data_IF_024126632174
#
_entry.id   IF_024126632174
#
_cell.length_a   1.000
_cell.length_b   1.000
_cell.length_c   1.000
_cell.angle_alpha   90.00
_cell.angle_beta   90.00
_cell.angle_gamma   90.00
#
_symmetry.space_group_name_H-M   'P 1'
#
loop_
_entity.id
_entity.type
_entity.pdbx_description
1 polymer ?
#
# COMPACT_ATOMS: atom_id res chain seq x y z
N UNK A 1 18.29 23.37 6.42
CA UNK A 1 18.60 23.42 5.03
C UNK A 1 17.37 23.30 4.44
N UNK A 2 16.79 23.84 3.12
CA UNK A 2 16.08 24.05 2.65
C UNK A 2 15.99 23.02 1.50
N UNK A 3 15.51 22.11 1.32
CA UNK A 3 15.50 21.33 -0.16
C UNK A 3 14.94 22.14 -1.33
N UNK A 4 15.39 22.18 -2.38
CA UNK A 4 14.55 22.83 -3.73
C UNK A 4 14.01 21.47 -3.91
N UNK A 5 13.08 21.42 -3.87
CA UNK A 5 12.01 20.16 -3.92
C UNK A 5 11.53 20.01 -5.56
N UNK A 6 11.70 21.48 -6.20
CA UNK A 6 11.24 21.44 -7.67
C UNK A 6 12.28 20.72 -8.35
N UNK A 7 13.19 20.41 -8.20
CA UNK A 7 14.33 20.01 -8.87
C UNK A 7 14.17 18.22 -8.93
N UNK A 8 13.58 18.27 -7.87
CA UNK A 8 13.23 16.51 -7.52
C UNK A 8 12.00 16.17 -8.56
N UNK A 9 10.77 17.22 -8.78
CA UNK A 9 9.87 16.41 -9.26
C UNK A 9 9.39 16.80 -10.82
N UNK A 10 10.46 17.52 -11.34
CA UNK A 10 10.28 18.46 -12.22
C UNK A 10 10.22 17.93 -13.82
N UNK A 11 11.01 16.55 -13.48
CA UNK A 11 10.19 15.37 -14.27
C UNK A 11 9.02 14.89 -14.69
N UNK A 12 8.61 14.73 -13.22
CA UNK A 12 6.77 14.12 -13.77
C UNK A 12 5.94 15.21 -13.43
N UNK A 13 4.86 14.92 -14.56
CA UNK A 13 3.87 15.25 -15.41
C UNK A 13 2.82 15.20 -14.70
N UNK A 14 2.45 13.82 -13.81
CA UNK A 14 1.00 13.56 -13.22
C UNK A 14 0.93 14.38 -12.06
N UNK A 15 0.15 15.11 -11.80
CA UNK A 15 -0.36 16.28 -10.79
C UNK A 15 -0.66 15.36 -9.58
N UNK A 16 -1.28 14.28 -9.65
CA UNK A 16 -1.72 13.27 -8.28
C UNK A 16 -0.38 13.13 -7.79
N UNK A 17 1.02 12.41 -8.49
CA UNK A 17 2.63 11.79 -8.63
C UNK A 17 3.10 13.15 -8.21
N UNK A 18 2.89 14.24 -8.40
CA UNK A 18 3.57 15.61 -8.08
C UNK A 18 3.58 15.85 -6.75
N UNK A 19 2.15 15.49 -5.89
CA UNK A 19 1.67 15.73 -4.92
C UNK A 19 2.48 14.81 -3.74
N UNK A 20 1.87 13.78 -4.23
CA UNK A 20 2.90 12.79 -3.20
C UNK A 20 4.18 12.40 -3.02
N UNK A 21 4.37 12.63 -4.26
CA UNK A 21 6.04 12.90 -3.97
C UNK A 21 6.80 14.00 -3.49
N UNK A 22 6.15 15.10 -3.75
CA UNK A 22 6.23 16.44 -2.16
C UNK A 22 5.90 16.12 -1.39
N UNK A 23 4.98 14.81 -0.36
CA UNK A 23 4.86 14.91 0.59
C UNK A 23 6.03 13.78 1.26
N UNK A 24 6.23 13.26 -0.05
CA UNK A 24 7.54 12.31 0.61
C UNK A 24 8.93 13.29 1.13
N UNK A 25 9.36 14.30 -0.04
CA UNK A 25 10.02 15.49 0.16
C UNK A 25 9.79 15.98 1.42
N UNK A 26 8.68 16.40 2.03
CA UNK A 26 8.36 16.68 2.82
C UNK A 26 8.91 16.21 4.35
N UNK A 27 8.99 14.89 4.11
CA UNK A 27 9.03 13.36 5.27
C UNK A 27 10.48 13.39 5.00
N UNK A 28 11.18 13.43 4.22
CA UNK A 28 12.87 13.87 4.02
C UNK A 28 13.36 14.94 4.67
N UNK A 29 12.65 15.96 4.59
CA UNK A 29 13.31 17.31 5.24
C UNK A 29 13.10 17.57 6.88
N UNK A 30 11.80 16.81 7.38
CA UNK A 30 11.68 16.18 8.76
C UNK A 30 12.79 15.68 9.41
N UNK A 31 13.30 14.24 8.26
CA UNK A 31 13.87 13.27 9.28
C UNK A 31 15.43 13.98 9.15
N UNK A 32 16.09 14.72 8.13
CA UNK A 32 17.37 15.71 7.76
C UNK A 32 17.32 16.65 9.18
N UNK A 33 16.66 17.49 9.25
CA UNK A 33 16.36 18.28 10.39
C UNK A 33 16.27 17.98 11.68
N UNK A 34 15.33 16.95 12.33
CA UNK A 34 15.06 16.56 13.38
C UNK A 34 15.66 15.01 13.41
N UNK A 35 16.25 14.39 12.74
CA UNK A 35 16.68 13.37 13.37
C UNK A 35 15.97 12.42 13.60
N UNK A 36 14.83 12.55 12.82
CA UNK A 36 13.41 11.23 13.23
C UNK A 36 12.98 11.11 12.08
N UNK A 37 12.43 9.58 12.93
CA UNK A 37 12.06 8.44 11.59
C UNK A 37 10.54 9.04 11.00
N UNK A 38 10.15 8.79 10.07
CA UNK A 38 8.97 9.17 9.28
C UNK A 38 8.19 8.33 8.15
N UNK A 39 7.13 8.39 8.32
CA UNK A 39 6.65 6.80 7.18
C UNK A 39 5.60 7.39 6.40
N UNK A 40 5.65 7.37 5.31
CA UNK A 40 4.59 7.31 4.42
C UNK A 40 3.21 6.96 4.36
N UNK A 41 1.92 7.31 3.72
CA UNK A 41 0.78 6.66 3.68
C UNK A 41 1.52 5.66 3.02
N UNK A 42 0.67 4.16 2.35
CA UNK A 42 1.07 3.46 1.56
C UNK A 42 1.06 4.22 0.14
N UNK A 43 1.61 3.76 -0.76
CA UNK A 43 2.25 3.87 -2.33
C UNK A 43 2.05 2.70 -2.60
N UNK A 44 1.31 2.64 -4.34
CA UNK A 44 1.62 2.00 -5.24
C UNK A 44 2.77 1.60 -5.93
N UNK A 45 2.68 0.60 -6.41
CA UNK A 45 4.06 0.12 -7.30
C UNK A 45 4.89 1.11 -8.07
N UNK A 46 4.17 2.27 -8.60
CA UNK A 46 4.64 3.41 -8.97
C UNK A 46 5.37 4.62 -8.90
N UNK A 47 3.95 4.62 -7.26
CA UNK A 47 4.51 5.82 -6.76
C UNK A 47 6.06 5.57 -5.90
N UNK A 48 6.15 4.61 -5.80
CA UNK A 48 7.30 3.34 -4.89
C UNK A 48 8.85 3.68 -5.56
N UNK A 49 8.37 3.16 -7.15
CA UNK A 49 9.59 3.60 -7.93
C UNK A 49 9.99 4.63 -7.72
N UNK A 50 8.75 6.32 -8.02
CA UNK A 50 9.12 7.42 -7.93
C UNK A 50 9.88 7.76 -6.83
N UNK A 51 9.30 7.63 -5.79
CA UNK A 51 9.67 8.19 -4.32
C UNK A 51 11.11 7.08 -4.25
N UNK A 52 11.66 6.10 -4.45
CA UNK A 52 13.23 5.44 -4.74
C UNK A 52 13.94 6.66 -5.70
N UNK A 53 13.42 6.66 -6.42
CA UNK A 53 14.31 7.94 -7.53
C UNK A 53 14.72 8.96 -6.92
N UNK A 54 14.07 9.52 -6.33
CA UNK A 54 13.91 10.58 -5.23
C UNK A 54 14.94 9.99 -3.72
N UNK A 55 14.72 9.44 -3.14
CA UNK A 55 15.03 9.00 -1.65
C UNK A 55 16.75 8.31 -1.89
N UNK A 56 16.81 7.66 -3.23
CA UNK A 56 18.08 7.59 -3.55
C UNK A 56 19.40 8.74 -3.81
N UNK A 57 18.54 10.13 -4.13
CA UNK A 57 19.62 10.80 -4.32
C UNK A 57 20.28 11.69 -2.52
N UNK A 58 20.04 11.04 -1.36
CA UNK A 58 20.14 11.40 -0.59
C UNK A 58 21.20 10.76 0.07
N UNK A 59 22.35 11.10 0.75
CA UNK A 59 23.66 9.75 1.67
C UNK A 59 23.46 9.84 2.91
N UNK A 60 22.29 10.71 3.77
CA UNK A 60 21.76 11.23 5.24
C UNK A 60 21.09 10.00 5.49
N UNK A 61 20.25 9.84 4.63
CA UNK A 61 18.69 8.72 5.17
C UNK A 61 19.40 7.84 4.69
N UNK A 62 18.53 6.35 5.08
CA UNK A 62 18.19 5.29 4.84
C UNK A 62 16.80 5.42 4.70
N UNK A 63 15.66 4.30 4.38
CA UNK A 63 14.97 3.39 4.03
C UNK A 63 14.26 2.13 3.70
N UNK A 64 13.51 1.96 4.16
CA UNK A 64 12.78 0.80 3.88
C UNK A 64 11.07 0.54 3.67
N UNK A 65 10.90 -0.35 2.79
CA UNK A 65 9.51 -0.83 2.30
C UNK A 65 8.74 -1.89 3.16
N UNK A 66 7.58 -2.03 3.61
CA UNK A 66 6.74 -2.37 4.81
C UNK A 66 5.40 -2.39 4.13
N UNK A 67 5.05 -3.97 3.51
CA UNK A 67 3.48 -3.80 3.17
C UNK A 67 2.61 -4.98 4.15
N UNK A 68 3.45 -5.67 4.64
CA UNK A 68 2.83 -6.49 6.02
C UNK A 68 3.30 -8.23 5.58
N UNK A 69 3.10 -8.50 4.06
CA UNK A 69 3.19 -9.18 2.85
C UNK A 69 4.69 -9.40 2.03
N UNK A 70 5.61 -10.09 1.88
CA UNK A 70 6.86 -10.22 0.49
C UNK A 70 6.25 -9.50 -0.74
N UNK A 71 5.33 -10.20 -0.82
CA UNK A 71 5.15 -9.50 -2.11
C UNK A 71 3.84 -8.44 -2.38
N UNK A 72 3.49 -7.41 -1.22
CA UNK A 72 2.66 -6.51 -1.30
C UNK A 72 2.85 -5.65 -2.20
N UNK A 73 1.82 -5.18 -2.91
CA UNK A 73 1.75 -4.63 -4.32
C UNK A 73 1.49 -2.97 -3.72
N UNK A 74 0.68 -2.54 -2.27
CA UNK A 74 0.96 -1.31 -1.31
C UNK A 74 1.38 -1.39 -0.43
N UNK A 75 2.97 -0.90 -0.36
CA UNK A 75 4.06 -0.65 0.44
C UNK A 75 4.05 0.94 1.41
N UNK A 76 4.29 1.20 2.55
CA UNK A 76 4.67 2.07 3.07
C UNK A 76 6.43 2.44 3.43
N UNK A 77 6.82 3.33 3.14
CA UNK A 77 8.20 3.56 3.27
C UNK A 77 8.62 4.66 4.78
N UNK A 78 9.34 3.91 5.23
CA UNK A 78 10.11 4.38 6.45
C UNK A 78 11.31 5.14 6.04
N UNK A 79 10.80 6.40 6.16
CA UNK A 79 12.80 6.84 6.08
C UNK A 79 13.21 7.59 7.58
N UNK A 80 14.42 7.49 7.43
CA UNK A 80 15.10 7.58 8.90
C UNK A 80 16.81 7.57 8.57
N UNK A 81 17.37 8.33 9.40
CA UNK A 81 18.84 9.00 9.41
C UNK A 81 19.55 7.90 9.26
N UNK A 82 20.68 7.73 8.49
CA UNK A 82 21.55 6.74 8.07
C UNK A 82 22.46 5.85 8.93
N UNK A 83 22.34 6.50 9.88
CA UNK A 83 23.38 5.60 11.04
C UNK A 83 22.16 5.18 12.33
N UNK A 84 21.18 5.14 12.01
CA UNK A 84 20.03 4.12 12.61
C UNK A 84 20.17 2.80 12.37
N UNK A 85 19.98 2.05 13.02
CA UNK A 85 19.88 0.41 12.75
C UNK A 85 18.42 -0.04 12.41
N UNK A 86 18.44 -1.05 11.33
CA UNK A 86 17.25 -1.35 10.97
C UNK A 86 16.25 -1.78 12.16
N UNK A 87 16.63 -2.57 13.20
CA UNK A 87 15.63 -3.02 14.22
C UNK A 87 15.11 -1.83 15.27
N UNK A 88 15.78 -1.11 15.34
CA UNK A 88 15.43 0.25 16.04
C UNK A 88 13.68 0.93 15.14
N UNK A 89 13.47 0.84 14.13
CA UNK A 89 12.59 1.08 13.22
C UNK A 89 11.28 0.58 14.00
N UNK A 90 10.55 1.21 14.65
CA UNK A 90 8.80 0.79 14.48
C UNK A 90 8.37 0.44 13.35
N UNK A 91 7.23 -0.39 13.23
CA UNK A 91 6.71 -1.02 12.23
C UNK A 91 5.24 -0.27 12.38
N UNK A 92 5.20 0.73 11.10
CA UNK A 92 4.33 1.52 10.86
C UNK A 92 3.06 0.91 10.95
N UNK A 93 3.04 -0.51 10.51
CA UNK A 93 1.21 -1.56 9.88
C UNK A 93 0.81 -2.56 10.98
N UNK A 94 -0.27 -2.48 10.67
CA UNK A 94 -0.74 -2.98 11.75
C UNK A 94 -1.74 -4.57 10.29
N UNK A 95 -1.65 -5.72 11.03
CA UNK A 95 -2.59 -6.59 10.07
C UNK A 95 -4.20 -6.65 11.21
N UNK A 96 -5.01 -6.60 11.19
CA UNK A 96 -6.67 -6.91 11.13
C UNK A 96 -7.13 -8.20 10.69
N UNK A 97 -7.66 -9.01 11.10
CA UNK A 97 -8.10 -10.12 10.52
C UNK A 97 -9.83 -9.69 10.14
N UNK A 98 -10.38 -10.20 9.67
CA UNK A 98 -12.26 -9.79 9.15
C UNK A 98 -12.72 -11.18 9.50
N UNK A 99 -13.29 -11.75 10.44
CA UNK A 99 -14.13 -12.51 9.76
C UNK A 99 -15.78 -12.88 10.00
N UNK A 100 -16.39 -14.03 10.05
CA UNK A 100 -17.83 -13.64 9.75
C UNK A 100 -18.47 -13.14 7.94
N UNK A 101 -17.28 -13.31 7.35
CA UNK A 101 -17.47 -13.42 5.82
C UNK A 101 -18.03 -14.68 5.23
N UNK A 102 -18.91 -14.50 3.72
CA UNK A 102 -19.10 -15.47 2.83
C UNK A 102 -18.26 -15.07 1.78
N UNK A 103 -17.74 -16.33 1.16
CA UNK A 103 -17.24 -16.35 -0.13
C UNK A 103 -17.65 -15.17 -0.92
N UNK A 104 -18.68 -14.75 -1.17
CA UNK A 104 -18.84 -13.95 -2.37
C UNK A 104 -18.77 -12.54 -1.96
N UNK A 105 -18.10 -11.95 -0.88
CA UNK A 105 -17.13 -10.53 -0.83
C UNK A 105 -16.12 -10.26 -1.76
N UNK A 106 -15.92 -9.47 -2.63
CA UNK A 106 -14.80 -9.18 -3.20
C UNK A 106 -13.93 -8.10 -2.44
N UNK A 107 -12.63 -7.63 -2.95
CA UNK A 107 -11.65 -6.36 -2.64
C UNK A 107 -12.29 -5.25 -2.70
N UNK A 108 -13.69 -5.14 -3.67
CA UNK A 108 -14.42 -3.74 -3.81
C UNK A 108 -15.31 -3.60 -2.53
N UNK A 109 -15.57 -4.74 -1.78
CA UNK A 109 -16.39 -4.65 -0.94
C UNK A 109 -16.11 -4.35 0.78
N UNK A 110 -14.87 -4.78 0.95
CA UNK A 110 -13.48 -4.29 1.92
C UNK A 110 -13.46 -2.78 1.51
N UNK A 111 -12.84 -2.46 0.64
CA UNK A 111 -12.29 -0.77 0.16
C UNK A 111 -13.46 0.05 0.75
N UNK A 112 -14.72 -0.48 -0.40
CA UNK A 112 -15.84 0.36 0.28
C UNK A 112 -16.47 0.51 1.45
N UNK A 113 -16.71 -0.26 2.84
CA UNK A 113 -16.95 -0.71 3.83
C UNK A 113 -16.21 0.01 4.50
N UNK A 114 -14.66 0.24 4.18
CA UNK A 114 -13.47 1.13 5.23
C UNK A 114 -13.47 2.39 4.39
N UNK A 115 -13.49 2.99 3.09
CA UNK A 115 -13.70 4.11 2.62
C UNK A 115 -14.99 4.91 3.10
N UNK A 116 -16.20 3.98 3.42
CA UNK A 116 -17.36 4.64 4.40
C UNK A 116 -17.57 4.73 5.73
N UNK A 117 -16.34 4.59 6.77
CA UNK A 117 -15.91 5.05 7.72
C UNK A 117 -15.10 6.21 7.64
N UNK A 118 -14.83 6.50 6.70
CA UNK A 118 -14.31 8.16 6.63
C UNK A 118 -12.39 7.89 6.96
N UNK A 119 -12.23 6.54 6.22
CA UNK A 119 -11.07 6.65 6.17
C UNK A 119 -9.99 6.55 4.79
N UNK A 120 -9.36 7.27 4.32
CA UNK A 120 -8.61 7.45 3.26
C UNK A 120 -7.64 6.01 2.87
N UNK A 121 -8.06 6.08 1.45
CA UNK A 121 -7.48 4.98 0.75
C UNK A 121 -6.16 5.00 1.24
N UNK A 122 -5.28 5.78 1.24
CA UNK A 122 -4.19 5.64 1.06
C UNK A 122 -3.35 5.21 2.32
N UNK A 123 -4.39 5.18 3.29
CA UNK A 123 -4.09 4.17 4.96
C UNK A 123 -4.42 2.87 4.79
N UNK A 124 -4.37 2.50 4.04
CA UNK A 124 -5.23 0.97 3.45
C UNK A 124 -3.75 0.40 3.01
N UNK A 125 -3.42 -0.93 3.10
CA UNK A 125 -2.76 -1.81 2.13
C UNK A 125 -3.52 -2.58 1.34
N UNK A 126 -2.88 -3.90 1.32
CA UNK A 126 -3.01 -5.01 0.94
C UNK A 126 -4.65 -5.54 1.55
N UNK A 127 -5.75 -5.99 0.82
CA UNK A 127 -6.41 -6.56 1.40
C UNK A 127 -6.33 -8.53 1.03
N UNK A 128 -6.17 -9.23 1.66
CA UNK A 128 -6.03 -10.34 1.52
C UNK A 128 -7.52 -11.25 1.36
N UNK A 129 -7.98 -12.07 0.45
CA UNK A 129 -9.48 -12.45 0.72
C UNK A 129 -9.03 -14.04 0.74
N UNK A 130 -9.86 -14.76 1.41
CA UNK A 130 -9.67 -16.16 1.92
C UNK A 130 -11.14 -16.66 2.24
N UNK A 131 -11.52 -18.02 2.17
CA UNK A 131 -13.04 -18.75 1.70
C UNK A 131 -13.60 -18.00 2.85
N UNK A 132 -13.52 -18.00 4.55
CA UNK A 132 -14.12 -17.53 5.19
C UNK A 132 -14.00 -16.48 6.04
N UNK A 133 -12.91 -15.92 5.96
CA UNK A 133 -12.17 -14.64 6.52
C UNK A 133 -11.35 -13.85 5.17
N UNK A 134 -10.72 -12.84 5.52
CA UNK A 134 -10.64 -11.64 5.28
C UNK A 134 -9.06 -10.85 6.09
N UNK A 135 -7.84 -10.71 5.77
CA UNK A 135 -6.79 -10.05 6.52
C UNK A 135 -6.48 -8.90 5.72
N UNK A 136 -6.43 -7.23 6.60
CA UNK A 136 -6.50 -6.37 6.15
C UNK A 136 -5.45 -5.79 6.86
N UNK A 137 -3.98 -4.68 5.83
CA UNK A 137 -3.13 -4.36 6.37
C UNK A 137 -3.56 -3.02 6.15
N UNK A 138 -3.15 -2.36 7.67
CA UNK A 138 -3.36 -0.94 7.72
C UNK A 138 -2.67 0.11 8.25
N UNK A 139 -2.64 1.01 8.12
CA UNK A 139 -1.85 1.73 9.30
C UNK A 139 -1.74 1.63 10.15
N UNK A 140 -1.07 1.18 11.50
CA UNK A 140 -1.43 1.39 12.84
C UNK A 140 -2.02 2.53 13.58
N UNK A 141 -1.90 3.63 13.11
CA UNK A 141 -2.69 4.60 13.89
C UNK A 141 -3.77 4.57 13.75
N UNK A 142 -4.20 3.86 12.33
CA UNK A 142 -6.04 3.75 11.92
C UNK A 142 -6.77 2.44 12.58
N UNK A 143 -5.77 1.37 13.09
CA UNK A 143 -5.96 -0.15 13.63
C UNK A 143 -7.46 -0.15 14.33
N UNK A 144 -7.01 0.41 15.72
CA UNK A 144 -7.68 0.89 16.93
C UNK A 144 -9.62 0.98 16.34
N UNK A 145 -9.60 2.22 15.52
CA UNK A 145 -10.65 2.85 15.02
C UNK A 145 -11.47 1.76 14.27
N UNK A 146 -10.92 1.12 13.41
CA UNK A 146 -11.01 -0.25 12.41
C UNK A 146 -11.87 -0.96 12.79
N UNK A 147 -11.33 -1.56 14.50
CA UNK A 147 -11.51 -2.71 14.92
C UNK A 147 -12.84 -2.20 16.30
N UNK A 148 -12.90 -1.13 16.22
CA UNK A 148 -14.37 -0.82 16.85
C UNK A 148 -15.30 -0.67 15.95
N UNK A 149 -15.22 0.14 14.71
CA UNK A 149 -15.75 0.78 13.92
C UNK A 149 -16.65 -0.37 12.99
N UNK A 150 -15.99 -1.26 11.87
CA UNK A 150 -16.15 -1.82 11.12
C UNK A 150 -16.83 -3.36 11.42
N UNK A 151 -18.28 -2.85 11.62
CA UNK A 151 -18.99 -3.76 11.81
C UNK A 151 -19.81 -4.32 10.65
N UNK A 152 -19.92 -4.07 9.67
CA UNK A 152 -20.26 -4.54 8.60
C UNK A 152 -19.39 -4.65 7.15
N UNK A 153 -19.12 -5.52 6.17
CA UNK A 153 -18.51 -5.49 4.91
C UNK A 153 -19.76 -5.83 4.08
N UNK A 154 -20.34 -4.65 2.65
CA UNK A 154 -21.40 -5.02 1.99
C UNK A 154 -22.60 -4.95 3.12
N UNK A 155 -23.16 -6.16 2.85
CA UNK A 155 -24.25 -6.67 3.46
C UNK A 155 -24.10 -7.40 4.78
N UNK A 156 -23.04 -8.01 4.92
CA UNK A 156 -22.56 -8.90 5.88
C UNK A 156 -22.10 -8.62 7.33
N UNK A 157 -22.41 -8.73 8.60
CA UNK A 157 -21.83 -8.43 9.84
C UNK A 157 -20.46 -9.32 9.89
N UNK A 158 -19.86 -8.40 10.43
CA UNK A 158 -18.18 -9.00 10.56
C UNK A 158 -17.96 -8.43 11.71
N UNK A 159 -16.73 -9.25 12.09
CA UNK A 159 -16.45 -8.94 13.26
C UNK A 159 -15.07 -9.27 13.37
N UNK A 160 -13.87 -8.11 13.84
CA UNK A 160 -12.47 -7.64 13.42
C UNK A 160 -11.49 -7.97 15.03
N UNK A 161 -10.20 -8.35 14.53
CA UNK A 161 -9.42 -8.52 15.57
C UNK A 161 -8.08 -8.03 15.10
N UNK A 162 -6.91 -7.56 15.61
CA UNK A 162 -5.75 -7.54 15.31
C UNK A 162 -5.08 -9.07 15.24
N UNK A 163 -4.22 -8.88 14.36
CA UNK A 163 -3.89 -10.50 14.39
C UNK A 163 -2.04 -9.51 14.03
N UNK A 164 -1.12 -10.79 14.43
CA UNK A 164 0.56 -10.55 13.89
C UNK A 164 0.54 -10.68 12.64
N UNK A 165 1.99 -9.43 12.26
CA UNK A 165 1.93 -10.04 10.53
C UNK A 165 2.59 -11.10 10.05
N UNK A 166 3.54 -12.24 11.49
CA UNK A 166 3.60 -13.34 10.92
C UNK A 166 2.23 -14.18 10.72
N UNK A 167 1.14 -13.97 11.27
CA UNK A 167 -0.08 -14.68 10.71
C UNK A 167 -0.94 -14.45 9.47
N UNK A 168 -0.22 -13.26 8.62
CA UNK A 168 -0.33 -13.15 7.41
C UNK A 168 -0.46 -14.12 6.68
N UNK A 169 -1.38 -14.63 5.81
CA UNK A 169 -1.46 -15.53 4.55
C UNK A 169 -1.70 -14.75 3.45
N UNK A 170 -1.41 -15.52 2.47
CA UNK A 170 -1.29 -15.13 0.98
C UNK A 170 -3.03 -15.06 0.60
N UNK A 171 -3.56 -14.35 0.26
CA UNK A 171 -4.91 -14.79 -0.15
C UNK A 171 -4.65 -16.11 -1.65
N UNK A 172 -6.13 -16.52 -1.58
CA UNK A 172 -6.22 -17.34 -3.11
C UNK A 172 -5.96 -16.29 -3.81
N UNK A 173 -5.07 -16.63 -4.91
CA UNK A 173 -4.53 -15.71 -5.66
C UNK A 173 -4.96 -16.49 -7.36
N UNK A 174 -6.37 -15.78 -7.26
CA UNK A 174 -7.76 -16.45 -8.27
C UNK A 174 -7.14 -15.99 -9.55
N UNK A 175 -5.61 -17.19 -10.20
CA UNK A 175 -5.74 -16.17 -11.54
C UNK A 175 -6.54 -17.14 -12.44
N UNK A 176 -6.86 -16.64 -13.72
CA UNK A 176 -7.36 -17.04 -15.10
C UNK A 176 -6.87 -17.36 -16.19
N UNK A 177 -6.09 -18.51 -15.53
CA UNK A 177 -5.30 -18.68 -17.14
C UNK A 177 -6.11 -18.85 -18.33
N UNK A 178 -5.33 -17.73 -19.31
CA UNK A 178 -6.26 -17.17 -20.12
C UNK A 178 -5.20 -17.68 -22.05
N UNK A 179 -5.56 -18.57 -22.63
CA UNK A 179 -4.80 -19.17 -23.73
C UNK A 179 -4.93 -18.48 -24.88
N UNK A 180 -4.41 -17.62 -25.68
CA UNK A 180 -4.80 -16.78 -27.10
C UNK A 180 -3.65 -16.98 -27.77
N UNK A 181 -3.74 -17.28 -29.09
CA UNK A 181 -2.67 -17.40 -29.75
C UNK A 181 -2.79 -16.04 -30.91
N UNK A 182 -2.26 -15.08 -30.73
CA UNK A 182 -2.15 -14.02 -31.09
C UNK A 182 -1.33 -13.84 -32.48
N UNK A 183 -1.57 -13.24 -33.56
CA UNK A 183 -1.16 -12.78 -34.68
C UNK A 183 0.10 -11.81 -34.67
N UNK A 184 0.98 -11.52 -33.76
CA UNK A 184 1.55 -10.31 -33.52
C UNK A 184 1.97 -9.92 -31.73
N UNK A 185 3.11 -10.10 -30.95
CA UNK A 185 3.23 -9.48 -29.93
C UNK A 185 2.80 -8.11 -29.48
N UNK A 186 2.21 -7.33 -30.61
CA UNK A 186 1.45 -5.61 -30.67
C UNK A 186 0.62 -5.94 -29.32
N UNK A 187 1.03 -4.51 -28.82
CA UNK A 187 0.09 -4.39 -27.37
C UNK A 187 -1.64 -4.46 -27.32
N UNK A 188 -1.97 -4.01 -28.50
CA UNK A 188 -3.33 -3.72 -28.85
C UNK A 188 -3.60 -5.02 -28.87
N UNK A 189 -3.37 -6.02 -29.95
CA UNK A 189 -3.52 -7.49 -30.04
C UNK A 189 -3.42 -8.24 -28.77
N UNK A 190 -2.60 -8.39 -28.18
CA UNK A 190 -2.18 -8.79 -26.70
C UNK A 190 -3.81 -8.70 -25.78
N UNK A 191 -4.06 -7.26 -25.67
CA UNK A 191 -4.63 -7.09 -24.61
C UNK A 191 -6.21 -7.52 -25.64
N UNK A 192 -6.79 -7.31 -26.90
CA UNK A 192 -7.70 -8.12 -27.41
C UNK A 192 -7.69 -9.39 -26.81
N UNK A 193 -6.67 -9.92 -27.26
CA UNK A 193 -6.31 -11.59 -26.98
C UNK A 193 -7.06 -12.39 -25.62
N UNK A 194 -6.38 -11.20 -24.79
CA UNK A 194 -6.61 -11.42 -22.93
C UNK A 194 -8.29 -11.11 -22.22
N UNK A 195 -8.48 -10.35 -23.32
CA UNK A 195 -10.06 -9.25 -22.63
C UNK A 195 -10.96 -10.20 -23.56
N UNK A 196 -10.67 -10.88 -24.84
CA UNK A 196 -11.96 -10.98 -25.82
C UNK A 196 -12.52 -9.67 -26.39
N UNK A 197 -11.56 -8.63 -26.63
CA UNK A 197 -12.31 -7.64 -27.16
C UNK A 197 -12.56 -7.27 -28.52
N UNK A 198 -13.37 -7.66 -29.40
CA UNK A 198 -13.49 -7.36 -30.92
C UNK A 198 -12.88 -6.31 -31.39
#
# INVERSE_FOLDING_TARGET
MKLDKESYIAHIEDREQIINMRQVLDKVEIVLKNHSIQHTDFLDPYERRLARSILNGFTEISYRELGGVSQAERKIISIYPSYYYHDDIGIPITALKVKGISSKLSHRDFLGSILGLGINRDKIGDILIHENYAQIIVKSEISSFILISLKKVGNVNVSTEEIRLEDLRLGKIDYKEIFAIISSLRLDTLVSGAWHLS
#
